data_IF_457524742819
#
_entry.id   IF_457524742819
#
_cell.length_a   1.000
_cell.length_b   1.000
_cell.length_c   1.000
_cell.angle_alpha   90.00
_cell.angle_beta   90.00
_cell.angle_gamma   90.00
#
_symmetry.space_group_name_H-M   'P 1'
#
loop_
_entity.id
_entity.type
_entity.pdbx_description
1 polymer ?
#
# COMPACT_ATOMS: atom_id res chain seq x y z
N UNK A 1 36.96 -19.59 -28.02
CA UNK A 1 35.28 -19.23 -27.99
C UNK A 1 34.98 -20.29 -26.36
N UNK A 2 34.63 -19.44 -25.77
CA UNK A 2 33.92 -19.23 -24.02
C UNK A 2 32.95 -20.24 -24.43
N UNK A 3 32.85 -21.54 -23.86
CA UNK A 3 31.27 -22.25 -24.07
C UNK A 3 30.64 -21.16 -22.98
N UNK A 4 29.26 -20.30 -22.72
CA UNK A 4 28.42 -20.08 -21.88
C UNK A 4 27.89 -20.95 -21.38
N UNK A 5 28.39 -21.12 -20.13
CA UNK A 5 27.38 -22.33 -19.20
C UNK A 5 26.00 -21.58 -19.05
N UNK A 6 25.24 -22.35 -19.11
CA UNK A 6 23.42 -22.48 -19.24
C UNK A 6 23.25 -22.58 -17.95
N UNK A 7 23.35 -21.58 -17.03
CA UNK A 7 22.89 -21.32 -15.57
C UNK A 7 21.78 -21.85 -15.37
N UNK A 8 22.30 -23.19 -14.99
CA UNK A 8 21.30 -24.27 -14.42
C UNK A 8 20.61 -24.05 -13.33
N UNK A 9 18.51 -23.26 -13.97
CA UNK A 9 17.87 -22.53 -13.06
C UNK A 9 18.00 -24.06 -11.76
N UNK A 10 18.75 -23.86 -10.58
CA UNK A 10 18.59 -24.87 -9.71
C UNK A 10 17.03 -24.94 -9.04
N UNK A 11 16.74 -26.23 -9.67
CA UNK A 11 15.20 -26.38 -8.75
C UNK A 11 15.56 -25.81 -7.19
N UNK A 12 14.32 -25.11 -6.67
CA UNK A 12 14.54 -25.53 -5.05
C UNK A 12 14.56 -26.00 -4.16
N UNK A 13 15.88 -26.08 -3.59
CA UNK A 13 15.85 -27.54 -2.38
C UNK A 13 14.09 -27.69 -1.51
N UNK A 14 13.84 -28.84 -1.42
CA UNK A 14 12.78 -29.11 -0.91
C UNK A 14 12.51 -28.20 0.80
N UNK A 15 11.54 -27.40 0.71
CA UNK A 15 11.54 -26.41 2.62
C UNK A 15 11.92 -25.11 1.82
N UNK A 16 12.17 -24.30 0.81
CA UNK A 16 12.14 -23.31 0.25
C UNK A 16 10.75 -22.26 0.23
N UNK A 17 10.77 -21.90 0.79
CA UNK A 17 9.13 -20.90 0.81
C UNK A 17 9.05 -19.82 -0.57
N UNK A 18 8.22 -19.73 -0.94
CA UNK A 18 8.03 -18.91 -2.35
C UNK A 18 7.90 -17.82 -1.36
N UNK A 19 8.18 -16.31 -2.40
CA UNK A 19 8.38 -15.11 -1.84
C UNK A 19 7.14 -14.59 -2.54
N UNK A 20 6.40 -14.17 -2.05
CA UNK A 20 5.17 -13.04 -2.92
C UNK A 20 5.53 -11.71 -2.23
N UNK A 21 4.62 -11.33 -3.08
CA UNK A 21 4.66 -9.64 -2.77
C UNK A 21 4.12 -8.93 -0.97
N UNK A 22 4.14 -8.03 -0.22
CA UNK A 22 3.76 -7.64 1.27
C UNK A 22 2.05 -7.24 0.89
N UNK A 23 1.67 -8.52 0.34
CA UNK A 23 -0.12 -8.19 0.62
C UNK A 23 -1.20 -8.03 1.59
N UNK A 24 -0.59 -8.87 3.16
CA UNK A 24 -0.77 -8.15 4.39
C UNK A 24 -0.65 -6.65 4.62
N UNK A 25 0.53 -6.38 3.89
CA UNK A 25 0.63 -4.52 4.25
C UNK A 25 -0.19 -4.36 3.47
N UNK A 26 -0.72 -4.40 2.16
CA UNK A 26 -1.25 -3.92 1.22
C UNK A 26 -3.18 -3.69 1.96
N UNK A 27 -3.15 -4.43 2.23
CA UNK A 27 -4.49 -5.04 3.39
C UNK A 27 -4.45 -3.85 4.16
N UNK A 28 -3.55 -3.72 5.33
CA UNK A 28 -3.69 -2.95 6.20
C UNK A 28 -4.06 -0.88 5.70
N UNK A 29 -3.73 -1.38 4.37
CA UNK A 29 -2.94 0.50 3.63
C UNK A 29 -4.68 0.27 3.23
N UNK A 30 -5.72 -0.69 2.48
CA UNK A 30 -7.29 -0.69 2.39
C UNK A 30 -8.07 -0.81 3.58
N UNK A 31 -7.57 -1.20 4.76
CA UNK A 31 -8.12 -1.79 6.10
C UNK A 31 -8.10 0.20 6.68
N UNK A 32 -6.82 0.67 6.97
CA UNK A 32 -7.10 1.93 7.33
C UNK A 32 -8.22 3.10 6.40
N UNK A 33 -8.28 3.19 5.50
CA UNK A 33 -9.12 3.86 4.37
C UNK A 33 -10.47 3.30 4.95
N UNK A 34 -10.74 2.25 5.42
CA UNK A 34 -12.21 1.60 5.45
C UNK A 34 -12.86 2.48 6.57
N UNK A 35 -11.77 1.72 8.14
CA UNK A 35 -11.76 2.82 9.12
C UNK A 35 -11.96 4.44 9.14
N UNK A 36 -10.85 5.33 7.86
CA UNK A 36 -11.98 6.50 7.66
C UNK A 36 -12.76 7.00 7.34
N UNK A 37 -13.97 6.08 6.72
CA UNK A 37 -14.87 6.41 6.01
C UNK A 37 -15.93 6.52 6.66
N UNK A 38 -16.63 6.20 7.98
CA UNK A 38 -17.61 6.55 9.26
C UNK A 38 -17.16 8.23 9.59
N UNK A 39 -15.80 8.43 9.85
CA UNK A 39 -15.41 9.20 10.22
C UNK A 39 -16.13 10.68 9.51
N UNK A 40 -16.56 10.38 8.64
CA UNK A 40 -16.40 11.48 7.72
C UNK A 40 -18.08 12.17 7.71
N UNK A 41 -19.40 11.39 7.84
CA UNK A 41 -20.29 11.27 8.86
C UNK A 41 -20.56 12.55 10.57
N UNK A 42 -19.11 12.96 11.09
CA UNK A 42 -18.72 13.09 12.30
C UNK A 42 -18.04 14.27 12.13
N UNK A 43 -19.27 15.09 12.91
CA UNK A 43 -18.77 16.55 13.05
C UNK A 43 -17.52 16.73 13.97
N UNK A 44 -16.73 17.89 13.79
CA UNK A 44 -16.12 18.33 14.33
C UNK A 44 -14.30 18.15 14.03
N UNK A 45 -13.50 19.35 13.82
CA UNK A 45 -11.87 19.09 12.98
C UNK A 45 -11.07 18.36 13.84
N UNK A 46 -11.42 18.36 15.12
CA UNK A 46 -10.47 16.71 15.91
C UNK A 46 -10.86 15.12 14.68
N UNK A 47 -12.30 15.26 14.22
CA UNK A 47 -12.39 14.12 13.64
C UNK A 47 -11.95 13.70 12.62
N UNK A 48 -12.10 15.23 12.02
CA UNK A 48 -11.69 15.27 10.60
C UNK A 48 -9.94 14.72 9.81
N UNK A 49 -9.74 15.19 11.48
CA UNK A 49 -7.59 15.17 11.33
C UNK A 49 -7.38 14.03 11.29
N UNK A 50 -8.35 12.92 12.62
CA UNK A 50 -8.17 11.36 12.66
C UNK A 50 -8.37 10.54 11.26
N UNK A 51 -9.44 11.61 10.94
CA UNK A 51 -9.93 11.13 9.38
C UNK A 51 -9.30 11.07 7.92
N UNK A 52 -8.45 11.90 8.22
CA UNK A 52 -7.61 12.54 7.15
C UNK A 52 -6.11 11.94 7.68
N UNK A 53 -5.82 11.57 8.78
CA UNK A 53 -4.72 10.78 8.89
C UNK A 53 -4.69 9.15 8.83
N UNK A 54 -5.93 8.65 8.98
CA UNK A 54 -6.25 7.59 8.93
C UNK A 54 -6.31 7.01 6.91
N UNK A 55 -6.88 8.14 6.75
CA UNK A 55 -7.74 7.40 5.37
C UNK A 55 -6.52 8.17 4.22
N UNK A 56 -5.53 8.96 4.73
CA UNK A 56 -4.67 9.75 3.72
C UNK A 56 -3.18 9.29 3.78
N UNK A 57 -2.79 10.13 4.89
CA UNK A 57 -1.39 9.70 5.79
C UNK A 57 -1.22 8.36 5.82
N UNK A 58 -1.49 7.61 6.22
CA UNK A 58 -1.22 6.21 6.67
C UNK A 58 -1.22 4.97 5.59
N UNK A 59 -1.91 5.34 4.56
CA UNK A 59 -2.24 4.67 3.33
C UNK A 59 -1.14 4.95 2.03
N UNK A 60 -0.87 6.42 2.27
CA UNK A 60 0.54 6.79 1.90
C UNK A 60 1.88 6.48 1.98
N UNK A 61 2.07 6.42 3.34
CA UNK A 61 3.05 5.42 3.98
C UNK A 61 3.13 3.98 3.55
N UNK A 62 2.17 3.07 3.92
CA UNK A 62 1.83 2.01 3.49
C UNK A 62 2.05 1.63 2.26
N UNK A 63 1.91 2.48 1.31
CA UNK A 63 2.08 2.04 -0.02
C UNK A 63 3.69 2.81 -0.50
N UNK A 64 4.57 2.96 0.20
CA UNK A 64 5.42 3.42 0.12
C UNK A 64 6.65 2.38 0.35
N UNK A 65 6.21 1.43 1.74
CA UNK A 65 6.39 0.69 2.54
C UNK A 65 6.13 -0.86 1.66
N UNK A 66 5.20 -0.93 1.06
CA UNK A 66 4.33 -2.35 0.04
C UNK A 66 5.41 -2.10 -1.12
N UNK A 67 5.97 -0.97 -1.35
CA UNK A 67 6.84 -1.13 -2.82
C UNK A 67 8.24 -1.09 -1.93
N UNK A 68 8.47 -0.70 -1.18
CA UNK A 68 10.26 -1.18 -0.52
C UNK A 68 10.00 -2.57 -0.40
N UNK A 69 9.34 -3.10 0.20
CA UNK A 69 9.35 -4.53 0.58
C UNK A 69 9.10 -5.26 -0.86
N UNK A 70 8.47 -4.96 -1.25
CA UNK A 70 8.03 -5.67 -2.85
C UNK A 70 9.44 -5.53 -4.01
N UNK A 71 9.74 -4.64 -3.81
CA UNK A 71 11.20 -4.32 -4.23
C UNK A 71 12.66 -5.58 -3.72
N UNK A 72 12.86 -5.45 -2.66
CA UNK A 72 13.45 -6.24 -1.96
C UNK A 72 13.28 -7.33 -2.17
N UNK A 73 12.07 -7.96 -2.23
CA UNK A 73 11.50 -9.92 -2.42
C UNK A 73 11.48 -9.78 -3.52
N UNK A 74 11.82 -9.21 -4.81
CA UNK A 74 12.31 -9.65 -6.09
C UNK A 74 13.39 -10.01 -6.35
N UNK A 75 14.50 -9.48 -5.69
CA UNK A 75 15.43 -9.65 -5.37
C UNK A 75 16.08 -11.46 -5.27
N UNK A 76 15.02 -12.68 -4.66
CA UNK A 76 14.87 -13.36 -4.25
C UNK A 76 14.83 -14.36 -5.51
N UNK A 77 15.39 -15.54 -5.83
CA UNK A 77 15.74 -16.29 -6.59
C UNK A 77 14.10 -17.34 -6.51
N UNK A 78 13.08 -16.82 -5.65
CA UNK A 78 11.88 -17.51 -5.76
C UNK A 78 10.89 -16.87 -5.44
N UNK A 79 10.61 -15.44 -5.79
CA UNK A 79 9.90 -14.70 -5.93
C UNK A 79 8.95 -14.76 -7.16
N UNK A 80 7.62 -14.79 -6.93
CA UNK A 80 6.41 -14.96 -7.71
C UNK A 80 5.61 -13.56 -7.41
N UNK A 81 5.64 -13.07 -9.31
CA UNK A 81 5.02 -11.85 -8.90
C UNK A 81 3.42 -12.18 -8.95
N UNK A 82 2.97 -10.84 -8.62
CA UNK A 82 1.36 -11.13 -8.26
C UNK A 82 1.41 -9.49 -9.14
N UNK A 83 0.41 -9.72 -10.58
CA UNK A 83 0.34 -8.85 -11.39
C UNK A 83 -1.14 -7.83 -10.88
N UNK A 84 -1.56 -8.48 -9.72
CA UNK A 84 -2.79 -6.97 -9.37
C UNK A 84 -2.15 -6.17 -8.59
N UNK A 85 -0.82 -5.90 -7.79
CA UNK A 85 -0.24 -5.62 -6.75
C UNK A 85 -0.24 -3.98 -7.28
N UNK A 86 0.42 -3.91 -8.65
CA UNK A 86 0.65 -2.42 -9.33
C UNK A 86 -1.15 -2.03 -9.69
N UNK A 87 -1.90 -2.54 -9.77
CA UNK A 87 -3.12 -1.47 -9.69
C UNK A 87 -3.62 -1.51 -8.30
N UNK A 88 -3.45 -2.66 -7.87
CA UNK A 88 -4.34 -2.35 -6.19
C UNK A 88 -3.56 -1.22 -5.14
N UNK A 89 -2.34 -1.05 -5.58
CA UNK A 89 -1.08 0.39 -5.12
C UNK A 89 -1.91 1.76 -5.72
N UNK A 90 -2.35 1.64 -6.94
CA UNK A 90 -2.61 3.04 -7.30
C UNK A 90 -4.06 3.06 -7.17
N UNK A 91 -4.65 2.23 -6.73
CA UNK A 91 -6.39 2.40 -6.30
C UNK A 91 -6.45 2.43 -5.11
N UNK A 92 -5.64 2.17 -4.18
CA UNK A 92 -5.36 3.01 -2.62
C UNK A 92 -4.34 4.32 -2.73
N UNK A 93 -3.91 3.97 -3.55
CA UNK A 93 -2.97 5.79 -3.84
C UNK A 93 -4.79 6.59 -4.27
N UNK A 94 -5.33 6.32 -4.77
CA UNK A 94 -6.47 7.00 -5.32
C UNK A 94 -7.56 7.28 -4.69
N UNK A 95 -7.69 6.26 -3.52
CA UNK A 95 -8.73 6.40 -2.44
C UNK A 95 -8.28 7.08 -1.55
N UNK A 96 -7.37 7.26 -1.29
CA UNK A 96 -6.60 8.03 -0.08
C UNK A 96 -6.49 9.43 -0.75
N UNK A 97 -6.28 9.53 -1.60
CA UNK A 97 -6.30 11.32 -2.15
C UNK A 97 -7.60 12.07 -2.33
N UNK A 98 -9.00 10.71 -2.63
CA UNK A 98 -9.75 11.38 -2.19
C UNK A 98 -10.48 11.65 -0.81
N UNK A 99 -10.11 10.57 0.09
CA UNK A 99 -10.16 10.42 1.67
C UNK A 99 -9.60 12.27 2.17
N UNK A 100 -8.76 12.01 1.89
CA UNK A 100 -7.64 13.59 2.08
C UNK A 100 -8.32 14.40 1.74
N UNK A 101 -8.88 14.77 0.72
CA UNK A 101 -10.30 16.40 0.41
C UNK A 101 -11.09 16.19 0.85
N UNK A 102 -11.67 14.75 0.68
CA UNK A 102 -13.15 14.74 2.34
C UNK A 102 -13.36 15.05 3.25
N UNK A 103 -11.65 14.99 3.99
CA UNK A 103 -11.41 14.98 5.42
C UNK A 103 -10.98 16.69 5.13
N UNK A 104 -10.14 17.22 4.49
CA UNK A 104 -9.51 18.61 5.19
C UNK A 104 -10.55 19.78 4.52
N UNK A 105 -11.65 19.15 3.65
CA UNK A 105 -12.50 20.32 3.14
C UNK A 105 -13.77 20.64 4.56
N UNK A 106 -13.92 20.06 5.21
CA UNK A 106 -14.73 20.56 6.60
C UNK A 106 -13.32 21.82 7.61
N UNK A 107 -12.29 21.02 7.54
CA UNK A 107 -11.12 21.79 8.43
C UNK A 107 -10.93 23.45 7.53
N UNK A 108 -11.24 23.29 6.37
CA UNK A 108 -10.88 24.50 5.62
C UNK A 108 -11.68 25.45 5.91
N UNK A 109 -12.72 24.79 5.52
CA UNK A 109 -14.55 26.28 5.71
C UNK A 109 -14.29 26.33 7.28
N UNK A 110 -14.24 25.58 8.17
CA UNK A 110 -14.24 26.13 9.81
C UNK A 110 -12.85 27.04 10.00
N UNK A 111 -12.18 26.99 9.54
CA UNK A 111 -10.89 28.03 9.51
C UNK A 111 -11.51 29.21 9.08
N UNK A 112 -11.64 29.54 7.97
CA UNK A 112 -12.07 30.13 6.90
C UNK A 112 -13.56 31.58 7.30
N UNK A 113 -13.87 30.82 8.49
CA UNK A 113 -14.90 31.44 8.76
C UNK A 113 -14.65 32.02 10.20
#
# INVERSE_FOLDING_TARGET
>A
MAKGTVKERRRPAPGTTKVGPPLLLLGLGYLSVLVSLPLLALDGIPTHIVGYCTGALVPILVIGIVRRVDLDRRQSPYYEPNRLVGPAIAVLGAVALVAAGLHVWPIATELAS
#
